data_IF_371546308846
#
_entry.id   IF_371546308846
#
_cell.length_a   1.000
_cell.length_b   1.000
_cell.length_c   1.000
_cell.angle_alpha   90.00
_cell.angle_beta   90.00
_cell.angle_gamma   90.00
#
_symmetry.space_group_name_H-M   'P 1'
#
loop_
_entity.id
_entity.type
_entity.pdbx_description
1 polymer ?
#
# COMPACT_ATOMS: atom_id res chain seq x y z
N UNK A 1 12.37 18.11 -8.44
CA UNK A 1 11.43 18.27 -7.08
C UNK A 1 10.45 16.76 -7.31
N UNK A 2 10.69 15.85 -6.96
CA UNK A 2 9.99 14.85 -7.28
C UNK A 2 9.74 13.65 -6.08
N UNK A 3 9.86 12.61 -6.02
CA UNK A 3 9.04 11.31 -4.85
C UNK A 3 9.62 11.84 -3.84
N UNK A 4 11.41 11.87 -3.29
CA UNK A 4 11.43 11.91 -2.00
C UNK A 4 11.61 12.90 -1.05
N UNK A 5 11.71 14.29 -1.98
CA UNK A 5 11.51 15.40 -1.08
C UNK A 5 9.84 15.36 -0.48
N UNK A 6 8.51 15.23 -1.19
CA UNK A 6 7.04 14.87 -0.64
C UNK A 6 7.31 14.04 0.35
N UNK A 7 7.83 12.98 0.23
CA UNK A 7 7.95 11.81 1.24
C UNK A 7 8.44 12.17 2.62
N UNK A 8 9.57 12.60 2.09
CA UNK A 8 10.33 13.37 3.43
C UNK A 8 9.54 14.52 4.60
N UNK A 9 9.29 15.08 3.33
CA UNK A 9 7.56 16.51 4.23
C UNK A 9 6.73 15.75 4.90
N UNK A 10 5.96 14.77 4.18
CA UNK A 10 4.83 13.52 4.51
C UNK A 10 5.42 12.73 6.19
N UNK A 11 6.83 12.53 6.12
CA UNK A 11 7.30 11.43 7.03
C UNK A 11 7.39 12.66 8.59
N UNK A 12 8.24 13.55 7.97
CA UNK A 12 8.01 14.41 9.35
C UNK A 12 7.09 15.42 9.55
N UNK A 13 5.59 15.18 8.89
CA UNK A 13 4.87 15.80 9.08
C UNK A 13 3.96 14.52 10.13
N UNK A 14 3.74 13.82 9.92
CA UNK A 14 3.31 11.91 10.61
C UNK A 14 4.07 12.50 11.90
N UNK A 15 5.50 12.32 11.74
CA UNK A 15 5.42 12.17 13.39
C UNK A 15 5.29 12.69 14.21
N UNK A 16 5.44 14.44 13.93
CA UNK A 16 5.42 15.89 14.55
C UNK A 16 4.00 15.36 15.18
N UNK A 17 3.01 14.62 14.61
CA UNK A 17 1.76 14.42 14.92
C UNK A 17 1.50 13.35 15.74
N UNK A 18 3.04 12.78 15.95
CA UNK A 18 2.47 11.39 16.94
C UNK A 18 1.98 10.04 15.75
N UNK A 19 1.71 10.30 14.88
CA UNK A 19 0.92 9.75 13.94
C UNK A 19 2.78 7.99 13.46
N UNK A 20 2.23 7.24 13.78
CA UNK A 20 3.50 6.01 13.36
C UNK A 20 3.33 5.73 12.12
N UNK A 21 4.57 5.71 11.45
CA UNK A 21 4.74 5.51 10.19
C UNK A 21 5.69 4.48 9.72
N UNK A 22 5.06 3.41 8.92
CA UNK A 22 5.42 1.77 8.79
C UNK A 22 5.66 2.14 7.14
N UNK A 23 7.42 1.75 6.87
CA UNK A 23 7.46 1.44 5.57
C UNK A 23 7.64 -0.44 5.32
N UNK A 24 6.94 -0.76 3.79
CA UNK A 24 7.10 -2.14 3.36
C UNK A 24 7.76 -2.59 1.77
N UNK A 25 8.80 -3.25 1.96
CA UNK A 25 9.16 -3.35 0.59
C UNK A 25 8.31 -3.77 -0.46
N UNK A 26 8.63 -3.61 -1.73
CA UNK A 26 7.93 -4.30 -2.54
C UNK A 26 7.54 -5.82 -2.41
N UNK A 27 8.44 -6.44 -2.10
CA UNK A 27 8.38 -7.60 -2.07
C UNK A 27 7.04 -8.16 -1.00
N UNK A 28 7.23 -7.36 0.24
CA UNK A 28 6.07 -7.61 1.40
C UNK A 28 4.70 -7.27 0.70
N UNK A 29 4.64 -5.97 -0.05
CA UNK A 29 3.43 -5.40 -0.72
C UNK A 29 2.87 -6.73 -1.88
N UNK A 30 3.58 -7.25 -2.43
CA UNK A 30 3.25 -8.29 -3.21
C UNK A 30 2.78 -9.45 -2.91
N UNK A 31 3.77 -10.04 -1.22
CA UNK A 31 3.70 -10.93 -0.94
C UNK A 31 2.19 -11.07 0.03
N UNK A 32 1.43 -9.54 0.57
CA UNK A 32 0.96 -9.87 1.33
C UNK A 32 -0.91 -9.25 0.11
N UNK A 33 -0.47 -8.15 -0.69
CA UNK A 33 -2.08 -7.76 -1.72
C UNK A 33 -2.19 -9.03 -3.06
N UNK A 34 -0.84 -9.52 -3.03
CA UNK A 34 -1.31 -10.59 -4.92
C UNK A 34 -1.14 -12.06 -4.20
N UNK A 35 -0.73 -12.49 -2.99
CA UNK A 35 0.10 -13.88 -2.69
C UNK A 35 1.08 -14.49 -2.99
N UNK A 36 2.17 -13.71 -3.58
CA UNK A 36 3.42 -13.96 -3.80
C UNK A 36 4.55 -12.98 -4.19
N UNK A 37 5.47 -13.06 -3.48
CA UNK A 37 6.14 -11.58 -3.88
C UNK A 37 6.98 -11.46 -5.18
N UNK A 38 6.27 -12.79 -6.10
CA UNK A 38 6.93 -12.29 -7.81
C UNK A 38 5.22 -11.98 -8.03
N UNK A 39 4.00 -11.30 -7.37
CA UNK A 39 2.71 -11.04 -8.19
C UNK A 39 3.10 -10.15 -8.86
N UNK A 40 2.15 -9.99 -10.29
CA UNK A 40 2.05 -9.09 -11.42
C UNK A 40 1.06 -7.74 -10.92
N UNK A 41 0.42 -7.27 -11.40
CA UNK A 41 -0.15 -5.72 -11.65
C UNK A 41 -1.49 -6.20 -11.30
N UNK A 42 -1.83 -7.37 -12.70
CA UNK A 42 -2.89 -7.69 -12.45
C UNK A 42 -3.51 -8.84 -11.52
N UNK A 43 -2.76 -9.54 -10.91
CA UNK A 43 -2.78 -10.42 -10.19
C UNK A 43 -3.02 -9.60 -8.56
N UNK A 44 -2.47 -8.68 -8.51
CA UNK A 44 -2.44 -7.98 -7.49
C UNK A 44 -4.11 -7.36 -7.22
N UNK A 45 -4.44 -6.34 -8.32
CA UNK A 45 -5.72 -5.46 -8.84
C UNK A 45 -6.64 -7.23 -8.30
N UNK A 46 -6.82 -7.70 -8.79
CA UNK A 46 -7.90 -9.03 -8.80
C UNK A 46 -7.70 -9.37 -7.54
N UNK A 47 -6.24 -9.71 -6.64
CA UNK A 47 -6.50 -10.30 -5.08
C UNK A 47 -7.13 -9.19 -4.54
N UNK A 48 -7.01 -7.66 -4.51
CA UNK A 48 -7.51 -6.40 -3.71
C UNK A 48 -8.84 -6.65 -3.80
N UNK A 49 -9.52 -6.57 -4.54
CA UNK A 49 -11.00 -7.05 -4.99
C UNK A 49 -11.62 -7.98 -4.21
N UNK A 50 -10.66 -9.26 -3.96
CA UNK A 50 -11.46 -10.40 -3.79
C UNK A 50 -11.01 -10.20 -2.09
N UNK A 51 -10.09 -9.56 -1.46
CA UNK A 51 -9.27 -8.86 0.02
C UNK A 51 -10.34 -8.12 0.50
N UNK A 52 -10.54 -7.09 -0.71
CA UNK A 52 -11.81 -5.93 0.50
C UNK A 52 -12.52 -5.75 -0.61
N UNK A 53 -13.82 -4.86 -0.01
CA UNK A 53 -14.49 -4.16 -0.92
C UNK A 53 -13.91 -2.78 -1.16
N UNK A 54 -14.28 -3.19 -2.89
CA UNK A 54 -13.89 -1.45 -3.86
C UNK A 54 -15.40 -0.84 -3.94
N UNK A 55 -15.79 -0.08 -3.51
CA UNK A 55 -17.09 0.32 -3.96
C UNK A 55 -16.95 1.62 -5.02
N UNK A 56 -16.22 2.14 -5.19
CA UNK A 56 -15.74 3.09 -6.15
C UNK A 56 -15.21 2.55 -7.77
N UNK A 57 -15.25 2.86 -8.49
CA UNK A 57 -14.60 2.30 -9.63
C UNK A 57 -13.02 3.27 -9.76
N UNK A 58 -11.92 2.52 -9.51
CA UNK A 58 -11.06 2.82 -9.64
C UNK A 58 -10.61 3.72 -11.21
N UNK A 59 -9.89 4.53 -11.14
CA UNK A 59 -9.50 5.22 -12.33
C UNK A 59 -7.92 5.54 -12.22
N UNK A 60 -7.31 5.51 -11.50
CA UNK A 60 -5.96 5.47 -11.97
C UNK A 60 -5.31 3.80 -11.07
N UNK A 61 -4.29 3.50 -11.59
CA UNK A 61 -3.36 2.40 -11.16
C UNK A 61 -2.82 2.93 -10.00
N UNK A 62 -2.35 4.03 -9.34
CA UNK A 62 -1.96 4.37 -7.92
C UNK A 62 -2.74 3.99 -6.97
N UNK A 63 -4.24 4.03 -7.28
CA UNK A 63 -5.28 3.40 -6.20
C UNK A 63 -5.19 2.44 -5.62
N UNK A 64 -4.70 1.34 -6.59
CA UNK A 64 -4.75 0.04 -6.73
C UNK A 64 -2.94 0.33 -5.45
N UNK A 65 -1.96 0.39 -5.51
CA UNK A 65 -0.93 1.04 -5.29
C UNK A 65 -1.16 1.04 -3.59
N UNK A 66 -2.00 2.57 -3.26
CA UNK A 66 -2.51 3.14 -2.14
C UNK A 66 -3.61 1.54 -1.37
N UNK A 67 -4.22 0.61 -1.91
CA UNK A 67 -5.12 -0.13 -1.36
C UNK A 67 -3.72 -1.14 -1.04
N UNK A 68 -3.22 -1.85 -1.89
CA UNK A 68 -2.20 -2.33 -1.34
C UNK A 68 -1.44 -2.22 -0.24
N UNK A 69 -0.61 -1.05 -0.06
CA UNK A 69 0.13 -1.08 0.99
C UNK A 69 -0.93 -0.69 2.34
N UNK A 70 -2.09 -0.38 2.07
CA UNK A 70 -3.22 -0.76 3.06
C UNK A 70 -3.25 -1.93 4.09
N UNK A 71 -3.19 -2.91 2.36
CA UNK A 71 -3.71 -4.67 2.77
C UNK A 71 -2.86 -5.13 3.44
N UNK A 72 -1.53 -4.54 3.31
CA UNK A 72 -0.14 -5.19 3.39
C UNK A 72 0.32 -4.71 4.93
N UNK A 73 -0.56 -3.54 5.30
CA UNK A 73 0.07 -2.97 6.85
C UNK A 73 -0.95 -3.80 7.70
N UNK A 74 -2.37 -4.07 7.67
CA UNK A 74 -3.28 -4.78 8.05
C UNK A 74 -2.97 -6.19 8.44
N UNK A 75 -2.35 -6.85 7.37
CA UNK A 75 -1.96 -7.89 7.63
C UNK A 75 -0.55 -8.11 8.17
N UNK A 76 0.18 -7.32 8.25
CA UNK A 76 1.85 -7.22 8.91
C UNK A 76 1.22 -6.79 10.57
N UNK A 77 0.48 -5.71 10.89
CA UNK A 77 -0.08 -5.39 12.19
C UNK A 77 -0.98 -5.47 12.70
N UNK A 78 -1.59 -6.45 12.26
CA UNK A 78 -2.53 -7.55 13.16
C UNK A 78 -2.12 -8.11 14.47
N UNK A 79 -1.84 -7.48 15.31
CA UNK A 79 -1.73 -7.55 17.09
C UNK A 79 -3.01 -6.88 17.47
#
# INVERSE_FOLDING_TARGET
MRVAEVRGALIQLATSLGIPVFEYTPGEIKSAAGGSGRADKQQIAKMLHALVKIEKEIKYDDEYDAIAVGVTHWARHRH
#
